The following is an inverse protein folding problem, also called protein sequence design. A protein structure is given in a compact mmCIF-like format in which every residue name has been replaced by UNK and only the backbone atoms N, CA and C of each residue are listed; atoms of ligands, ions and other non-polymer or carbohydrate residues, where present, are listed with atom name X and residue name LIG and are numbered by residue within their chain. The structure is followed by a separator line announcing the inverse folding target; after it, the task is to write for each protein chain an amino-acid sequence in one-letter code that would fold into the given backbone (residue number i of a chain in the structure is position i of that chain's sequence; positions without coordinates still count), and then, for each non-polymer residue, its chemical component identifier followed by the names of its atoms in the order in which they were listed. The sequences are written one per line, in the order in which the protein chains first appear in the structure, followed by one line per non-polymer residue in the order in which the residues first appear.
data_IF_174975599858
#
_entry.id   IF_174975599858
#
_cell.length_a   1.000
_cell.length_b   1.000
_cell.length_c   1.000
_cell.angle_alpha   90.00
_cell.angle_beta   90.00
_cell.angle_gamma   90.00
#
_symmetry.space_group_name_H-M   'P 1'
#
loop_
_entity.id
_entity.type
_entity.pdbx_description
1 polymer ?
#
# COMPACT_ATOMS: atom_id res chain seq x y z
N UNK A 1 -0.63 8.46 23.93
CA UNK A 1 -0.20 8.88 22.60
C UNK A 1 -0.18 10.50 23.18
N UNK A 2 0.62 11.10 23.11
CA UNK A 2 0.46 12.83 22.99
C UNK A 2 1.00 13.34 21.76
N UNK A 3 0.46 13.66 20.63
CA UNK A 3 0.87 14.13 19.47
C UNK A 3 1.29 15.87 19.64
N UNK A 4 2.80 15.99 19.18
CA UNK A 4 3.44 17.18 19.43
C UNK A 4 2.53 18.24 18.21
N UNK A 5 1.75 19.46 19.47
CA UNK A 5 1.41 20.17 18.41
C UNK A 5 1.74 21.88 18.49
N UNK A 6 3.21 21.66 18.84
CA UNK A 6 4.10 23.02 18.22
C UNK A 6 3.66 23.03 16.76
N UNK A 7 3.84 24.95 16.46
CA UNK A 7 2.94 25.24 15.06
C UNK A 7 4.51 25.51 14.73
N UNK A 8 4.77 25.12 13.55
CA UNK A 8 5.59 25.90 12.78
C UNK A 8 5.78 27.25 12.26
N UNK A 9 6.99 28.00 12.31
CA UNK A 9 7.20 28.90 11.80
C UNK A 9 7.81 29.05 10.50
N UNK A 10 7.16 29.79 9.74
CA UNK A 10 7.82 30.11 7.64
C UNK A 10 8.96 29.31 7.44
N UNK A 11 9.72 29.76 9.01
CA UNK A 11 11.57 29.36 8.30
C UNK A 11 11.86 28.03 8.45
N UNK A 12 10.61 27.08 9.54
CA UNK A 12 11.16 25.98 9.61
C UNK A 12 10.52 24.66 8.30
N UNK A 13 9.75 25.25 7.32
CA UNK A 13 9.25 24.49 6.74
C UNK A 13 10.50 23.77 5.70
N UNK A 14 10.60 23.05 5.38
CA UNK A 14 11.31 21.91 4.46
C UNK A 14 11.70 22.69 3.25
N UNK A 15 12.77 23.51 2.51
CA UNK A 15 13.08 24.05 1.34
C UNK A 15 13.55 22.41 0.67
N UNK A 16 13.16 22.07 -0.49
CA UNK A 16 14.02 21.34 -1.19
C UNK A 16 15.21 21.55 -2.66
N UNK A 17 16.05 21.84 -3.04
CA UNK A 17 17.31 22.50 -3.65
C UNK A 17 16.57 21.87 -5.29
N UNK A 18 15.84 20.78 -5.40
CA UNK A 18 15.23 19.97 -6.62
C UNK A 18 13.55 19.57 -5.91
N UNK A 19 13.10 19.42 -6.68
CA UNK A 19 11.93 18.39 -6.87
C UNK A 19 11.78 17.18 -6.44
N UNK A 20 13.08 16.74 -6.88
CA UNK A 20 13.20 15.00 -6.73
C UNK A 20 14.25 15.01 -5.89
N UNK A 21 14.82 15.59 -5.10
CA UNK A 21 15.70 15.54 -4.16
C UNK A 21 15.00 15.37 -2.72
N UNK A 22 16.22 14.78 -1.61
CA UNK A 22 15.55 15.05 -0.19
C UNK A 22 15.61 16.33 0.40
N UNK A 23 14.74 16.48 0.78
CA UNK A 23 15.34 17.73 2.33
C UNK A 23 16.03 17.83 2.78
N UNK A 24 17.38 18.69 2.33
CA UNK A 24 18.59 18.84 3.12
C UNK A 24 18.53 19.47 4.49
N UNK A 25 17.56 19.79 5.15
CA UNK A 25 17.49 19.97 6.35
C UNK A 25 17.64 18.87 7.27
N UNK A 26 19.20 19.17 8.34
CA UNK A 26 19.50 18.35 9.29
C UNK A 26 18.73 17.71 10.40
N UNK A 27 17.63 18.57 10.52
CA UNK A 27 16.62 17.73 11.58
C UNK A 27 15.71 16.73 10.66
N UNK A 28 15.52 16.74 9.33
CA UNK A 28 14.71 16.13 8.58
C UNK A 28 15.64 14.79 8.24
N UNK A 29 16.79 14.96 7.71
CA UNK A 29 18.01 13.72 7.86
C UNK A 29 18.24 13.12 9.20
N UNK A 30 18.04 14.05 10.23
CA UNK A 30 18.29 12.93 11.40
C UNK A 30 16.83 12.30 11.48
N UNK A 31 15.26 12.84 11.47
CA UNK A 31 14.33 11.67 12.06
C UNK A 31 14.19 10.97 10.80
N UNK A 32 14.50 11.38 9.83
CA UNK A 32 14.16 10.34 8.70
C UNK A 32 15.15 8.78 8.97
N UNK A 33 16.62 8.93 9.59
CA UNK A 33 17.76 7.72 9.41
C UNK A 33 17.15 7.15 11.01
N UNK A 34 16.41 8.15 12.21
CA UNK A 34 15.96 7.84 13.15
C UNK A 34 14.47 6.53 13.04
N UNK A 35 13.81 7.05 11.85
CA UNK A 35 12.67 6.56 12.16
C UNK A 35 13.08 5.07 10.76
N UNK A 36 14.26 5.06 9.93
CA UNK A 36 15.07 4.03 9.35
C UNK A 36 15.28 2.80 10.42
N UNK A 37 16.32 3.34 11.13
CA UNK A 37 16.51 2.75 11.98
C UNK A 37 15.59 2.08 13.00
N UNK A 38 15.04 2.60 13.30
CA UNK A 38 13.23 2.03 14.52
C UNK A 38 13.06 1.14 13.32
N UNK A 39 12.41 1.62 12.18
CA UNK A 39 11.97 0.59 11.42
C UNK A 39 12.52 -1.09 10.86
N UNK A 40 13.89 -0.86 10.67
CA UNK A 40 14.94 -1.67 10.46
C UNK A 40 14.95 -2.60 11.58
N UNK A 41 15.05 -2.34 12.45
CA UNK A 41 15.41 -3.28 13.88
C UNK A 41 13.54 -3.80 14.13
N UNK A 42 12.68 -2.68 13.74
CA UNK A 42 10.86 -3.66 14.43
C UNK A 42 10.83 -4.58 13.27
N UNK A 43 11.01 -4.34 12.01
CA UNK A 43 10.94 -5.43 11.05
C UNK A 43 11.26 -6.76 10.99
N UNK A 44 12.86 -6.22 11.62
CA UNK A 44 13.95 -7.36 11.57
C UNK A 44 13.07 -8.61 12.68
N UNK A 45 12.83 -8.05 14.22
CA UNK A 45 12.21 -8.97 15.30
C UNK A 45 10.84 -9.31 14.65
N UNK A 46 10.35 -8.50 13.60
CA UNK A 46 8.69 -9.25 12.84
C UNK A 46 9.06 -10.02 11.98
N UNK A 47 10.21 -9.93 11.49
CA UNK A 47 10.13 -11.84 10.31
C UNK A 47 11.35 -12.54 11.07
N UNK A 48 11.69 -12.16 12.31
CA UNK A 48 12.84 -13.38 12.67
C UNK A 48 11.89 -13.78 13.56
N UNK A 49 11.77 -15.03 14.09
CA UNK A 49 11.39 -16.31 14.37
C UNK A 49 10.09 -16.99 14.34
N UNK A 50 9.65 -16.45 12.87
CA UNK A 50 8.39 -17.32 12.21
C UNK A 50 9.01 -18.88 12.22
N UNK A 51 8.13 -19.14 13.01
CA UNK A 51 8.03 -20.69 13.05
C UNK A 51 8.14 -21.83 11.41
N UNK A 52 9.16 -22.22 10.73
CA UNK A 52 9.27 -22.96 9.86
C UNK A 52 8.72 -24.08 9.49
N UNK A 53 7.60 -24.91 11.03
CA UNK A 53 6.45 -25.42 11.04
C UNK A 53 5.48 -26.40 9.89
N UNK A 54 4.95 -24.71 8.92
CA UNK A 54 4.77 -25.16 8.42
C UNK A 54 4.94 -24.44 6.69
N UNK A 55 6.36 -24.66 6.64
CA UNK A 55 7.31 -24.68 5.33
C UNK A 55 7.27 -26.32 4.77
N UNK A 56 6.50 -26.74 3.82
CA UNK A 56 7.10 -27.83 3.15
C UNK A 56 8.61 -27.86 2.58
N UNK A 57 9.25 -26.68 1.87
CA UNK A 57 10.62 -26.38 1.52
C UNK A 57 10.63 -25.40 2.30
N UNK A 58 12.47 -24.94 2.21
CA UNK A 58 13.51 -23.84 2.68
C UNK A 58 12.59 -22.59 1.92
N UNK A 59 12.40 -23.05 0.48
CA UNK A 59 12.28 -21.57 -0.75
C UNK A 59 10.96 -21.45 -0.32
N UNK A 60 9.91 -21.58 0.84
CA UNK A 60 8.90 -21.25 0.72
C UNK A 60 8.57 -20.02 1.48
N UNK A 61 7.63 -19.26 1.49
CA UNK A 61 7.50 -17.91 2.39
C UNK A 61 7.22 -17.79 3.44
N UNK A 62 7.45 -18.10 4.23
CA UNK A 62 6.89 -17.56 5.95
C UNK A 62 6.28 -15.77 5.81
N UNK A 63 6.79 -15.38 5.45
CA UNK A 63 6.31 -13.66 5.13
C UNK A 63 5.06 -13.34 4.02
N UNK A 64 4.22 -12.52 4.11
CA UNK A 64 3.33 -12.12 2.84
C UNK A 64 3.45 -10.77 3.47
N UNK A 65 3.43 -10.24 2.23
CA UNK A 65 3.12 -8.57 2.24
C UNK A 65 1.97 -7.69 1.62
N UNK A 66 1.07 -7.30 2.14
CA UNK A 66 0.30 -6.66 1.19
C UNK A 66 0.51 -5.91 0.62
N UNK A 67 0.37 -5.38 -0.73
CA UNK A 67 1.58 -4.82 -1.65
C UNK A 67 0.73 -4.09 -2.75
N UNK A 68 0.55 -3.40 -2.54
CA UNK A 68 -0.11 -2.45 -3.59
C UNK A 68 0.77 -1.69 -4.43
N UNK A 69 2.28 -1.79 -4.43
CA UNK A 69 2.97 -1.07 -5.52
C UNK A 69 3.04 0.51 -4.52
N UNK A 70 2.17 0.55 -3.09
CA UNK A 70 2.29 1.88 -2.49
C UNK A 70 3.87 2.45 -2.16
N UNK A 71 4.25 3.37 -1.63
CA UNK A 71 5.22 3.98 -0.70
C UNK A 71 5.43 3.17 0.72
N UNK A 72 4.58 2.70 1.54
CA UNK A 72 4.61 1.78 2.72
C UNK A 72 4.84 0.73 2.40
N UNK A 73 3.79 -0.15 1.62
CA UNK A 73 3.86 -1.81 1.59
C UNK A 73 5.41 -1.91 0.90
N UNK A 74 6.24 -1.14 -0.22
CA UNK A 74 7.54 -1.43 -0.99
C UNK A 74 8.20 -1.40 0.07
N UNK A 75 8.50 -0.13 1.08
CA UNK A 75 9.12 0.08 1.56
C UNK A 75 9.42 -0.77 2.84
N UNK A 76 8.27 -1.26 2.96
CA UNK A 76 8.59 -2.67 4.37
C UNK A 76 8.71 -4.08 3.82
N UNK A 77 8.55 -4.12 2.69
CA UNK A 77 9.03 -5.46 1.77
C UNK A 77 10.74 -5.35 1.55
N UNK A 78 11.05 -4.40 1.53
CA UNK A 78 12.78 -4.44 1.03
C UNK A 78 13.21 -4.39 2.47
N UNK A 79 12.75 -3.76 3.69
CA UNK A 79 13.55 -3.94 4.94
C UNK A 79 13.20 -5.41 5.13
N UNK A 80 11.65 -5.87 5.20
CA UNK A 80 11.86 -7.61 5.70
C UNK A 80 13.12 -8.54 4.91
N UNK A 81 13.41 -7.94 3.58
CA UNK A 81 14.56 -8.60 2.41
C UNK A 81 15.34 -8.93 3.32
N UNK A 82 15.83 -7.82 4.02
CA UNK A 82 17.10 -7.62 4.54
C UNK A 82 17.09 -8.70 6.34
N UNK A 83 16.42 -9.37 6.45
CA UNK A 83 16.42 -9.96 7.62
C UNK A 83 15.79 -11.11 7.28
N UNK A 84 15.05 -11.78 6.44
CA UNK A 84 15.37 -13.12 5.68
C UNK A 84 15.72 -13.76 5.00
N UNK A 85 16.36 -14.87 5.28
CA UNK A 85 17.42 -15.64 4.22
C UNK A 85 17.32 -15.41 3.19
N UNK A 86 18.57 -15.60 2.35
CA UNK A 86 18.01 -15.16 0.85
C UNK A 86 17.83 -16.22 0.05
N UNK A 87 17.22 -17.72 0.25
CA UNK A 87 16.79 -18.69 -0.41
C UNK A 87 15.49 -18.90 -0.08
N UNK A 88 14.89 -17.93 0.80
CA UNK A 88 13.22 -18.17 0.90
C UNK A 88 12.68 -17.15 0.25
N UNK A 89 11.11 -17.05 -0.34
CA UNK A 89 10.37 -16.99 -0.77
C UNK A 89 10.48 -15.35 0.14
N UNK A 90 9.59 -14.24 -0.89
CA UNK A 90 9.03 -13.01 0.21
C UNK A 90 7.48 -12.98 -1.04
N UNK A 91 6.24 -13.23 -0.03
CA UNK A 91 5.28 -13.52 -1.01
C UNK A 91 4.75 -11.63 -1.22
N UNK A 92 4.51 -10.84 -2.43
CA UNK A 92 3.89 -9.95 -2.21
C UNK A 92 2.39 -10.13 -3.12
N UNK A 93 1.01 -9.92 -1.88
CA UNK A 93 -0.13 -10.17 -2.59
C UNK A 93 -1.02 -8.83 -2.96
N UNK A 94 -1.10 -8.95 -4.13
CA UNK A 94 -1.39 -7.63 -4.48
C UNK A 94 -3.22 -8.06 -5.50
N UNK A 95 -4.10 -7.44 -5.02
CA UNK A 95 -5.17 -7.75 -4.94
C UNK A 95 -5.83 -6.46 -6.12
N UNK A 96 -6.59 -6.98 -7.06
CA UNK A 96 -7.14 -6.08 -8.25
C UNK A 96 -8.60 -6.73 -8.42
N UNK A 97 -9.90 -5.81 -8.59
CA UNK A 97 -11.22 -6.04 -8.60
C UNK A 97 -10.98 -5.90 -10.53
N UNK A 98 -12.67 -6.93 -11.00
CA UNK A 98 -12.85 -6.86 -12.21
C UNK A 98 -13.13 -5.61 -12.75
N UNK A 99 -12.84 -5.18 -13.80
CA UNK A 99 -12.90 -3.66 -14.38
C UNK A 99 -14.09 -3.47 -15.76
N UNK A 100 -15.61 -3.70 -15.03
CA UNK A 100 -16.68 -3.92 -15.63
C UNK A 100 -16.55 -2.87 -16.69
N UNK A 101 -16.18 -1.42 -17.03
CA UNK A 101 -15.85 -0.71 -18.10
C UNK A 101 -14.86 -1.11 -18.92
N UNK A 102 -13.98 -1.99 -18.71
CA UNK A 102 -12.86 -1.95 -19.71
C UNK A 102 -13.55 -3.17 -20.93
N UNK A 103 -14.30 -4.17 -20.37
CA UNK A 103 -15.36 -5.46 -20.86
C UNK A 103 -16.18 -3.85 -21.42
N UNK A 104 -17.22 -3.19 -21.33
CA UNK A 104 -17.88 -2.75 -22.29
C UNK A 104 -17.38 -2.06 -23.30
N UNK A 105 -15.69 -1.30 -22.98
CA UNK A 105 -15.17 -0.57 -24.24
C UNK A 105 -14.51 -2.01 -25.23
N UNK A 106 -13.86 -2.74 -24.70
CA UNK A 106 -13.80 -3.78 -25.08
C UNK A 106 -15.41 -4.75 -26.58
N UNK A 107 -16.05 -4.39 -26.31
CA UNK A 107 -17.36 -4.65 -26.74
C UNK A 107 -17.81 -3.86 -27.66
N UNK A 108 -17.76 -2.34 -27.65
CA UNK A 108 -17.90 -1.29 -29.11
C UNK A 108 -16.36 -1.15 -29.75
N UNK A 109 -15.63 -1.31 -29.45
CA UNK A 109 -14.31 -1.60 -30.61
C UNK A 109 -14.06 -2.77 -31.45
N UNK A 110 -14.24 -4.20 -31.10
CA UNK A 110 -15.07 -4.78 -31.68
C UNK A 110 -16.34 -5.29 -32.73
N UNK A 111 -17.65 -3.87 -32.74
CA UNK A 111 -18.18 -3.41 -33.36
C UNK A 111 -17.41 -2.32 -34.63
N UNK A 112 -16.61 -2.30 -34.18
CA UNK A 112 -16.11 -1.29 -35.45
C UNK A 112 -15.19 -1.39 -36.05
N UNK A 113 -14.49 -2.87 -35.72
CA UNK A 113 -13.57 -3.28 -36.33
C UNK A 113 -14.33 -4.75 -37.32
N UNK A 114 -15.78 -4.60 -37.51
CA UNK A 114 -15.69 -5.71 -38.32
C UNK A 114 -15.81 -5.20 -39.79
N UNK A 115 -15.36 -4.24 -39.99
CA UNK A 115 -15.40 -3.58 -41.86
C UNK A 115 -13.86 -3.39 -42.15
N UNK A 116 -12.92 -4.11 -41.53
CA UNK A 116 -11.61 -4.10 -42.39
C UNK A 116 -10.82 -5.27 -41.93
N UNK A 117 -11.26 -6.24 -42.52
CA UNK A 117 -10.33 -7.42 -42.40
C UNK A 117 -9.05 -7.05 -43.80
N UNK A 118 -7.82 -6.86 -43.40
CA UNK A 118 -6.74 -7.49 -43.66
C UNK A 118 -4.81 -6.73 -42.99
N UNK A 119 -4.41 -7.42 -41.74
CA UNK A 119 -3.54 -7.68 -42.56
C UNK A 119 -2.80 -8.33 -40.71
N UNK A 120 -1.61 -9.24 -40.71
CA UNK A 120 -0.75 -9.41 -39.92
C UNK A 120 -1.09 -9.99 -37.84
N UNK A 121 -1.09 -11.14 -37.74
CA UNK A 121 -0.84 -11.84 -36.86
C UNK A 121 -0.12 -11.19 -35.51
N UNK A 122 -0.73 -10.52 -34.25
CA UNK A 122 0.43 -10.48 -33.51
C UNK A 122 -1.25 -10.49 -32.28
N UNK A 123 -2.09 -11.54 -32.17
CA UNK A 123 -2.71 -10.66 -31.16
C UNK A 123 -2.47 -10.77 -29.42
N UNK A 124 -1.38 -10.23 -29.06
CA UNK A 124 -1.55 -9.88 -27.58
C UNK A 124 -2.58 -9.41 -26.63
N UNK A 125 -3.52 -10.51 -27.18
CA UNK A 125 -5.17 -9.74 -26.49
C UNK A 125 -4.49 -9.43 -24.72
N UNK A 126 -3.69 -8.23 -24.34
CA UNK A 126 -3.65 -8.11 -23.25
C UNK A 126 -5.13 -7.89 -22.12
N UNK A 127 -5.53 -8.22 -21.23
CA UNK A 127 -6.73 -8.89 -20.39
C UNK A 127 -6.74 -7.78 -19.83
N UNK A 128 -7.02 -6.60 -20.32
CA UNK A 128 -7.19 -5.13 -19.70
C UNK A 128 -8.13 -5.43 -18.34
N UNK A 129 -8.97 -6.35 -17.99
CA UNK A 129 -10.36 -6.66 -17.06
C UNK A 129 -9.50 -6.40 -15.72
N UNK A 130 -8.22 -6.77 -15.29
CA UNK A 130 -7.33 -6.65 -14.20
C UNK A 130 -6.28 -5.68 -13.88
N UNK A 131 -6.37 -4.93 -15.12
CA UNK A 131 -4.62 -3.90 -15.65
C UNK A 131 -5.30 -2.54 -14.61
N UNK A 132 -6.07 -2.81 -13.23
CA UNK A 132 -6.25 -1.46 -12.37
C UNK A 132 -4.86 -0.72 -11.69
N UNK A 133 -5.14 0.11 -10.97
CA UNK A 133 -4.03 1.57 -11.41
C UNK A 133 -3.01 0.36 -9.69
N UNK A 134 -3.46 -0.21 -8.92
CA UNK A 134 -2.32 -1.13 -7.67
C UNK A 134 -1.69 -2.22 -8.88
N UNK A 135 -2.61 -2.46 -9.75
CA UNK A 135 -2.03 -3.63 -10.06
C UNK A 135 -0.60 -3.14 -10.93
N UNK A 136 -0.94 -2.55 -11.81
CA UNK A 136 0.02 -1.63 -12.63
C UNK A 136 1.26 -0.95 -11.67
N UNK A 137 0.56 -0.69 -10.65
CA UNK A 137 2.27 0.18 -9.53
C UNK A 137 2.68 -1.29 -9.10
N UNK A 138 2.10 -2.49 -8.72
CA UNK A 138 2.48 -3.42 -7.91
C UNK A 138 3.74 -3.91 -8.84
N UNK A 139 3.24 -4.12 -9.85
CA UNK A 139 3.84 -4.66 -10.80
C UNK A 139 5.49 -4.00 -11.14
N UNK A 140 5.31 -2.76 -10.94
CA UNK A 140 6.85 -1.51 -11.54
C UNK A 140 7.70 -2.05 -10.60
N UNK A 141 7.04 -1.72 -8.85
CA UNK A 141 7.56 -1.95 -7.51
C UNK A 141 7.66 -3.41 -7.74
N UNK A 142 7.27 -4.08 -7.87
CA UNK A 142 7.65 -5.56 -7.70
C UNK A 142 9.17 -5.54 -8.73
N UNK A 143 9.26 -5.28 -9.88
CA UNK A 143 10.43 -5.14 -10.77
C UNK A 143 11.80 -4.25 -9.92
N UNK A 144 10.98 -3.35 -9.61
CA UNK A 144 12.38 -2.27 -8.81
C UNK A 144 12.42 -3.15 -7.94
N UNK A 145 11.99 -3.74 -6.72
CA UNK A 145 12.74 -4.62 -5.76
C UNK A 145 13.77 -5.77 -6.45
N UNK A 146 13.06 -6.18 -7.64
CA UNK A 146 13.61 -7.39 -8.25
C UNK A 146 15.15 -7.10 -8.59
N UNK A 147 14.95 -5.77 -9.42
CA UNK A 147 16.45 -5.01 -9.23
C UNK A 147 17.28 -4.44 -8.54
N UNK A 148 16.86 -4.59 -7.60
CA UNK A 148 17.50 -4.17 -5.74
C UNK A 148 18.13 -5.08 -5.48
N UNK A 149 17.33 -6.27 -6.05
CA UNK A 149 17.87 -7.04 -4.58
C UNK A 149 17.51 -8.77 -5.33
N UNK A 150 18.81 -8.96 -6.64
CA UNK A 150 18.40 -10.24 -7.84
C UNK A 150 18.45 -11.49 -6.88
N UNK A 151 19.29 -11.54 -5.53
CA UNK A 151 19.39 -12.45 -5.18
C UNK A 151 17.87 -13.01 -4.72
N UNK A 152 17.13 -12.21 -4.50
CA UNK A 152 15.67 -12.65 -3.73
C UNK A 152 14.97 -13.20 -4.74
N UNK A 153 14.01 -14.53 -4.31
CA UNK A 153 12.98 -14.90 -4.94
C UNK A 153 11.46 -14.06 -4.39
N UNK A 154 11.48 -12.96 -5.07
CA UNK A 154 10.22 -11.90 -5.13
C UNK A 154 8.86 -12.64 -5.67
N UNK A 155 7.71 -13.24 -5.19
CA UNK A 155 6.37 -13.86 -5.93
C UNK A 155 5.51 -12.74 -5.70
N UNK A 156 5.08 -11.99 -7.00
CA UNK A 156 4.11 -11.33 -6.85
C UNK A 156 2.75 -11.96 -7.39
N UNK A 157 1.90 -12.33 -6.13
CA UNK A 157 0.53 -13.01 -6.09
C UNK A 157 -0.39 -12.40 -6.25
N UNK A 158 -0.84 -12.22 -7.44
CA UNK A 158 -2.08 -11.72 -8.90
C UNK A 158 -3.44 -12.15 -8.08
N UNK A 159 -3.84 -11.19 -7.31
CA UNK A 159 -5.89 -12.15 -6.75
C UNK A 159 -6.25 -10.80 -7.53
N UNK A 160 -6.95 -11.97 -8.82
CA UNK A 160 -8.06 -10.92 -9.61
C UNK A 160 -9.04 -11.60 -9.15
N UNK A 161 -9.85 -10.72 -8.68
CA UNK A 161 -11.38 -10.99 -8.63
C UNK A 161 -12.46 -10.33 -9.22
N UNK A 162 -12.64 -11.88 -9.51
CA UNK A 162 -14.35 -11.85 -10.43
C UNK A 162 -15.28 -11.13 -9.48
N UNK A 163 -16.14 -10.90 -10.48
CA UNK A 163 -17.39 -9.59 -9.76
C UNK A 163 -18.37 -10.88 -9.41
N UNK A 164 -18.36 -12.13 -9.86
CA UNK A 164 -19.34 -13.36 -9.42
C UNK A 164 -18.59 -13.80 -7.87
N UNK A 165 -17.22 -13.44 -7.80
CA UNK A 165 -16.72 -14.47 -6.78
C UNK A 165 -17.02 -13.36 -5.64
N UNK A 166 -16.97 -12.34 -5.84
CA UNK A 166 -16.78 -10.94 -5.05
C UNK A 166 -18.42 -10.90 -4.53
N UNK A 167 -19.69 -11.65 -5.06
CA UNK A 167 -20.66 -11.15 -4.36
C UNK A 167 -20.96 -12.84 -4.01
N UNK A 168 -20.62 -13.94 -4.16
CA UNK A 168 -20.69 -15.12 -3.07
C UNK A 168 -19.98 -14.88 -1.48
N UNK A 169 -19.00 -13.88 -1.82
CA UNK A 169 -18.71 -13.58 -0.02
C UNK A 169 -18.75 -12.16 0.53
N UNK A 170 -19.95 -11.31 -0.53
CA UNK A 170 -20.23 -10.50 -0.05
C UNK A 170 -21.11 -10.12 1.44
N UNK A 171 -21.81 -11.13 1.70
CA UNK A 171 -22.44 -10.96 2.42
C UNK A 171 -22.14 -11.91 3.42
N UNK A 172 -21.00 -12.18 3.32
CA UNK A 172 -19.42 -13.09 4.42
C UNK A 172 -19.18 -11.57 5.38
N UNK A 173 -18.94 -10.58 4.06
CA UNK A 173 -17.59 -9.77 4.46
C UNK A 173 -18.58 -8.45 5.31
N UNK A 174 -19.65 -8.70 4.98
CA UNK A 174 -20.60 -6.92 5.66
C UNK A 174 -20.88 -7.56 6.81
N UNK A 175 -21.02 -9.04 7.49
CA UNK A 175 -21.02 -9.77 8.89
C UNK A 175 -19.70 -9.87 9.58
N UNK A 176 -18.64 -9.82 9.21
CA UNK A 176 -16.73 -9.25 9.54
C UNK A 176 -16.81 -8.03 9.67
N UNK A 177 -17.36 -7.16 8.58
CA UNK A 177 -16.84 -5.62 8.78
C UNK A 177 -17.62 -4.83 9.56
N UNK A 178 -18.45 -5.26 10.68
CA UNK A 178 -19.19 -4.59 11.75
C UNK A 178 -18.18 -4.37 12.75
N UNK A 179 -18.53 -3.13 13.78
CA UNK A 179 -19.39 -2.57 13.65
C UNK A 179 -20.16 -1.31 12.68
N UNK A 180 -18.83 -1.15 11.55
CA UNK A 180 -18.57 -0.80 10.23
C UNK A 180 -19.74 -0.69 9.34
N UNK A 181 -20.52 -0.15 8.66
CA UNK A 181 -21.40 -0.35 7.87
C UNK A 181 -21.57 0.47 6.55
N UNK A 182 -20.91 1.47 6.22
CA UNK A 182 -20.72 2.10 5.06
C UNK A 182 -20.08 1.70 3.98
N UNK A 183 -20.55 2.14 2.35
CA UNK A 183 -20.20 1.31 1.38
C UNK A 183 -18.14 1.91 1.50
N UNK A 184 -17.80 2.97 1.71
CA UNK A 184 -16.12 2.92 1.86
C UNK A 184 -15.77 1.89 2.85
N UNK A 185 -15.90 1.37 3.60
CA UNK A 185 -15.97 0.26 4.60
C UNK A 185 -15.96 -1.43 4.12
N UNK A 186 -17.09 -1.39 3.54
CA UNK A 186 -17.26 -2.63 2.50
C UNK A 186 -16.38 -2.77 1.44
N UNK A 187 -15.79 -1.53 0.79
CA UNK A 187 -14.67 -1.68 -0.98
C UNK A 187 -13.55 -1.93 0.33
N UNK A 188 -13.25 -1.05 1.63
CA UNK A 188 -11.60 -1.68 1.59
C UNK A 188 -11.86 -3.01 2.54
N UNK A 189 -12.49 -3.42 3.52
CA UNK A 189 -12.99 -4.64 3.56
C UNK A 189 -12.73 -6.02 2.80
N UNK A 190 -13.71 -5.89 1.86
CA UNK A 190 -13.00 -6.49 0.52
C UNK A 190 -12.04 -7.00 -0.45
N UNK A 191 -11.07 -5.53 0.05
CA UNK A 191 -9.72 -5.85 -0.94
C UNK A 191 -8.85 -6.15 0.23
N UNK A 192 -8.93 -6.14 1.57
CA UNK A 192 -8.47 -6.81 2.19
C UNK A 192 -8.99 -8.54 2.70
N UNK A 193 -9.74 -8.61 2.55
CA UNK A 193 -10.13 -9.77 2.25
C UNK A 193 -10.10 -11.01 1.37
N UNK A 194 -9.70 -10.42 0.19
CA UNK A 194 -9.60 -11.37 -0.80
C UNK A 194 -8.36 -11.35 -0.98
N UNK A 195 -7.11 -10.26 -0.74
CA UNK A 195 -5.77 -10.46 -0.83
C UNK A 195 -5.13 -10.98 0.34
N UNK A 196 -5.54 -11.36 1.65
CA UNK A 196 -5.52 -11.75 2.77
C UNK A 196 -6.00 -13.50 2.52
N UNK A 197 -7.06 -13.62 1.63
CA UNK A 197 -6.76 -14.93 1.19
C UNK A 197 -5.88 -15.68 0.49
N UNK A 198 -4.93 -15.12 -0.04
CA UNK A 198 -3.58 -15.41 -0.22
C UNK A 198 -3.61 -16.39 -1.68
N UNK A 199 -4.94 -16.17 -2.72
CA UNK A 199 -5.19 -16.97 -3.81
C UNK A 199 -5.07 -16.43 -4.74
N UNK A 200 -4.12 -16.20 -5.66
CA UNK A 200 -3.93 -15.85 -6.97
C UNK A 200 -2.76 -16.46 -7.66
N UNK A 201 -2.62 -15.82 -9.34
CA UNK A 201 -1.49 -16.19 -9.96
C UNK A 201 -0.45 -15.66 -9.56
N UNK A 202 0.50 -16.64 -9.82
CA UNK A 202 1.74 -16.62 -9.31
C UNK A 202 3.03 -16.12 -10.27
N UNK A 203 4.05 -14.78 -10.19
CA UNK A 203 4.66 -14.43 -10.84
C UNK A 203 6.48 -14.27 -9.48
N UNK A 204 7.13 -15.11 -10.44
CA UNK A 204 8.17 -14.88 -9.88
C UNK A 204 9.41 -14.13 -10.80
N UNK A 205 10.63 -13.65 -9.95
CA UNK A 205 10.78 -12.58 -10.30
C UNK A 205 11.96 -13.23 -11.92
N UNK A 206 11.78 -12.39 -12.91
CA UNK A 206 12.02 -12.72 -14.14
C UNK A 206 13.40 -13.04 -13.95
N UNK A 207 14.03 -13.97 -14.09
CA UNK A 207 15.22 -14.32 -14.02
C UNK A 207 15.72 -14.23 -15.81
N UNK A 208 16.51 -14.00 -16.15
CA UNK A 208 16.93 -13.67 -17.91
C UNK A 208 17.05 -15.35 -18.48
N UNK A 209 16.42 -15.36 -19.34
CA UNK A 209 15.73 -16.99 -19.86
C UNK A 209 14.40 -17.57 -19.11
N UNK A 210 13.90 -17.58 -18.11
CA UNK A 210 13.07 -18.32 -17.53
C UNK A 210 11.61 -17.27 -17.47
N UNK A 211 11.05 -17.77 -18.59
CA UNK A 211 9.60 -16.61 -18.21
C UNK A 211 8.76 -18.20 -17.93
N UNK A 212 8.76 -18.85 -16.61
CA UNK A 212 7.70 -18.95 -16.11
C UNK A 212 6.33 -18.90 -16.39
N UNK A 213 5.32 -19.83 -17.03
CA UNK A 213 3.69 -19.53 -16.77
C UNK A 213 3.17 -18.99 -15.88
N UNK A 214 2.43 -18.44 -15.66
CA UNK A 214 1.12 -17.66 -14.31
C UNK A 214 0.81 -19.61 -13.79
N UNK A 215 0.84 -19.47 -12.30
CA UNK A 215 0.44 -20.34 -12.02
C UNK A 215 -0.07 -20.02 -10.61
N UNK A 216 -1.40 -21.20 -10.52
CA UNK A 216 -2.29 -20.63 -9.11
C UNK A 216 -1.52 -20.98 -8.13
N UNK A 217 -1.69 -20.18 -7.33
CA UNK A 217 -1.05 -20.17 -6.21
C UNK A 217 -1.80 -19.36 -5.37
N UNK A 218 -1.65 -20.29 -4.33
CA UNK A 218 -2.05 -20.29 -2.46
C UNK A 218 -0.68 -19.89 -1.82
N UNK A 219 -0.31 -18.77 -1.06
CA UNK A 219 0.53 -18.24 0.13
C UNK A 219 0.58 -19.38 1.27
N UNK A 220 1.97 -20.01 1.46
CA UNK A 220 1.99 -20.95 2.58
C UNK A 220 2.16 -19.99 3.96
N UNK A 221 2.60 -18.27 3.12
CA UNK A 221 2.77 -17.62 4.54
C UNK A 221 1.87 -17.81 5.55
N UNK A 222 2.04 -17.62 6.79
CA UNK A 222 1.39 -17.51 8.11
C UNK A 222 1.11 -15.81 8.62
N UNK A 223 1.90 -15.02 8.48
CA UNK A 223 2.44 -13.78 9.19
C UNK A 223 2.42 -13.49 7.37
N UNK A 224 1.45 -11.98 8.00
CA UNK A 224 1.41 -10.81 7.06
C UNK A 224 1.70 -9.71 7.25
N UNK A 225 3.04 -8.53 6.65
CA UNK A 225 2.89 -7.72 6.87
C UNK A 225 2.02 -6.62 6.14
N UNK A 226 1.44 -5.75 6.88
CA UNK A 226 0.89 -4.53 6.46
C UNK A 226 1.22 -3.46 6.80
N UNK A 227 1.15 -2.63 6.14
CA UNK A 227 1.74 -0.50 5.88
C UNK A 227 0.38 -0.01 6.75
N UNK A 228 -1.02 -0.54 6.98
CA UNK A 228 -1.59 -0.09 7.77
C UNK A 228 -1.04 1.18 9.00
N UNK A 229 -1.14 2.44 9.09
CA UNK A 229 -0.63 3.05 10.01
C UNK A 229 0.13 4.51 9.38
N UNK A 230 0.81 4.35 8.60
CA UNK A 230 1.63 5.12 7.87
C UNK A 230 0.63 6.46 7.94
N UNK A 231 -0.61 6.22 6.99
CA UNK A 231 -1.13 7.35 6.79
C UNK A 231 -1.89 8.56 7.89
N UNK A 232 -2.56 7.99 9.37
CA UNK A 232 -2.05 8.54 9.99
C UNK A 232 -1.40 9.27 10.86
N UNK A 233 0.00 8.45 10.93
CA UNK A 233 1.08 9.10 11.71
C UNK A 233 2.22 10.07 10.84
N UNK A 234 2.28 9.95 9.40
CA UNK A 234 2.63 11.24 8.57
C UNK A 234 1.70 11.86 7.64
N UNK A 235 0.54 11.62 7.59
CA UNK A 235 -0.23 12.35 7.33
C UNK A 235 -0.65 12.46 5.56
N UNK A 236 -0.71 11.04 5.41
CA UNK A 236 -0.78 10.56 3.82
C UNK A 236 -2.40 11.00 3.45
N UNK A 237 -3.48 11.19 4.14
CA UNK A 237 -4.82 11.53 3.37
C UNK A 237 -5.51 12.34 2.91
N UNK A 238 -5.72 12.56 1.46
CA UNK A 238 -6.57 13.82 0.98
C UNK A 238 -7.19 14.74 1.77
N UNK A 239 -7.97 14.70 2.94
CA UNK A 239 -8.74 15.30 3.55
C UNK A 239 -7.47 16.09 4.67
N UNK A 240 -6.22 15.44 4.88
CA UNK A 240 -5.50 15.99 5.52
C UNK A 240 -5.14 17.36 4.83
N UNK A 241 -4.97 17.15 3.27
CA UNK A 241 -4.15 18.18 2.72
C UNK A 241 -5.82 19.31 2.81
N UNK A 242 -6.68 19.06 2.80
CA UNK A 242 -8.10 19.70 2.58
C UNK A 242 -7.67 20.60 3.55
N UNK A 243 -7.88 20.32 5.02
CA UNK A 243 -7.82 21.08 6.32
C UNK A 243 -6.25 21.71 6.51
N UNK A 244 -5.11 21.49 5.82
CA UNK A 244 -3.98 22.18 5.63
C UNK A 244 -4.41 23.36 4.76
N UNK A 245 -4.84 23.28 3.65
CA UNK A 245 -5.42 25.19 2.27
C UNK A 245 -6.27 25.27 2.69
N UNK A 246 -7.63 24.61 4.13
CA UNK A 246 -8.69 25.51 4.27
C UNK A 246 -8.51 26.55 4.67
N UNK A 247 -8.61 27.91 4.18
CA UNK A 247 -8.35 29.03 4.92
C UNK A 247 -9.66 30.08 5.23
N UNK A 248 -9.41 29.13 6.47
CA UNK A 248 -10.19 30.13 7.69
C UNK A 248 -9.84 31.51 8.13
N UNK A 249 -10.64 32.74 8.23
CA UNK A 249 -9.98 33.53 8.65
C UNK A 249 -9.13 33.30 10.42
N UNK A 250 -10.12 32.78 11.07
CA UNK A 250 -9.69 32.33 12.36
C UNK A 250 -8.50 31.21 13.05
N UNK A 251 -8.04 30.90 11.88
CA UNK A 251 -7.58 29.41 12.33
C UNK A 251 -5.92 29.16 11.63
N UNK A 252 -4.86 28.67 12.37
CA UNK A 252 -3.75 29.10 11.57
C UNK A 252 -3.33 26.90 11.07
N UNK A 253 -3.45 26.86 9.65
CA UNK A 253 -3.23 25.63 8.87
C UNK A 253 -3.05 24.79 9.22
N UNK A 254 -1.40 24.72 10.62
CA UNK A 254 -1.26 23.83 10.97
C UNK A 254 -1.92 23.28 11.73
N UNK A 255 -2.85 23.91 13.04
CA UNK A 255 -3.58 23.62 14.04
C UNK A 255 -4.93 22.47 13.38
N UNK A 256 -5.00 23.03 12.17
CA UNK A 256 -6.60 21.99 11.64
C UNK A 256 -5.54 20.71 11.57
N UNK A 257 -4.52 20.92 10.63
CA UNK A 257 -3.88 20.01 10.62
C UNK A 257 -3.50 18.48 11.14
N UNK A 258 -3.29 19.21 12.90
CA UNK A 258 -2.98 18.67 14.00
C UNK A 258 -4.34 17.98 14.34
N UNK A 259 -5.51 18.73 14.11
CA UNK A 259 -6.55 18.21 14.45
C UNK A 259 -6.82 16.89 13.82
N UNK A 260 -7.04 17.00 12.64
CA UNK A 260 -7.40 15.90 11.68
C UNK A 260 -6.33 14.85 11.89
N UNK A 261 -5.22 14.31 12.20
CA UNK A 261 -4.03 14.02 12.76
C UNK A 261 -4.44 13.27 13.68
N UNK A 262 -4.65 14.17 15.10
CA UNK A 262 -5.03 13.62 16.57
C UNK A 262 -6.45 12.80 16.43
N UNK A 263 -7.49 13.45 15.65
CA UNK A 263 -8.75 12.34 15.61
C UNK A 263 -8.31 10.95 14.83
N UNK A 264 -7.77 10.83 13.80
CA UNK A 264 -7.30 10.16 13.27
C UNK A 264 -6.83 8.86 14.26
N UNK A 265 -5.71 9.18 15.17
CA UNK A 265 -5.06 8.17 16.04
C UNK A 265 -5.78 8.30 17.02
N UNK A 266 -7.16 8.95 17.82
CA UNK A 266 -8.09 8.86 18.95
C UNK A 266 -8.56 7.12 18.19
N UNK A 267 -9.36 7.49 16.80
CA UNK A 267 -10.27 6.64 15.64
C UNK A 267 -9.98 5.31 15.56
N UNK A 268 -8.32 5.14 15.07
CA UNK A 268 -7.52 4.04 14.54
C UNK A 268 -8.21 2.68 14.79
N UNK A 269 -8.25 2.30 16.18
CA UNK A 269 -8.72 1.15 16.86
C UNK A 269 -10.01 0.76 16.23
N UNK A 270 -11.49 1.75 16.14
CA UNK A 270 -13.03 1.54 15.42
C UNK A 270 -12.75 1.79 14.05
N UNK A 271 -12.15 2.93 13.54
CA UNK A 271 -12.31 3.04 12.08
C UNK A 271 -11.68 2.61 11.25
N UNK A 272 -10.19 1.90 11.61
CA UNK A 272 -9.25 1.14 11.07
C UNK A 272 -9.23 -0.29 11.22
N UNK A 273 -8.37 -0.70 12.54
CA UNK A 273 -7.59 -1.71 12.96
C UNK A 273 -8.88 -2.92 13.16
N UNK A 274 -10.19 -2.14 13.37
CA UNK A 274 -10.77 -3.36 13.71
C UNK A 274 -11.70 -4.23 12.66
N UNK A 275 -12.17 -3.39 11.62
CA UNK A 275 -12.62 -3.73 10.36
C UNK A 275 -11.83 -4.61 9.73
N UNK A 276 -10.26 -4.04 10.06
CA UNK A 276 -9.21 -4.75 8.88
C UNK A 276 -8.17 -5.81 9.44
N UNK A 277 -8.60 -5.95 10.96
CA UNK A 277 -7.98 -7.25 11.18
C UNK A 277 -8.38 -8.59 11.26
N UNK A 278 -9.92 -7.76 11.05
CA UNK A 278 -11.15 -9.30 10.90
C UNK A 278 -11.07 -9.83 9.82
N UNK A 279 -10.95 -9.30 8.74
CA UNK A 279 -10.99 -9.72 7.15
C UNK A 279 -9.52 -10.53 7.19
N UNK A 280 -8.28 -9.89 7.59
CA UNK A 280 -7.30 -10.85 7.97
C UNK A 280 -7.05 -11.92 8.85
N UNK A 281 -7.86 -11.86 9.86
CA UNK A 281 -7.81 -12.85 10.49
C UNK A 281 -8.92 -13.81 10.27
N UNK A 282 -9.62 -13.78 9.81
CA UNK A 282 -10.37 -14.63 9.20
C UNK A 282 -9.58 -15.77 8.36
N UNK A 283 -8.77 -15.61 7.56
CA UNK A 283 -7.57 -16.67 7.08
C UNK A 283 -7.13 -17.48 7.94
N UNK A 284 -7.03 -17.10 9.44
CA UNK A 284 -5.54 -17.58 10.30
C UNK A 284 -4.55 -17.31 9.98
N UNK A 285 -4.31 -15.81 9.70
CA UNK A 285 -3.31 -14.91 9.58
C UNK A 285 -2.71 -14.42 10.65
N UNK A 286 -1.84 -14.04 10.94
CA UNK A 286 -1.03 -13.44 12.05
C UNK A 286 -0.73 -11.84 11.36
N UNK A 287 -1.51 -10.62 11.59
CA UNK A 287 -0.82 -9.41 10.77
C UNK A 287 0.25 -8.63 11.76
N UNK A 288 1.02 -8.46 11.12
CA UNK A 288 2.10 -7.61 11.71
C UNK A 288 2.14 -6.28 11.16
N UNK A 289 1.96 -5.21 11.74
CA UNK A 289 1.85 -3.25 11.73
C UNK A 289 3.16 -3.10 12.13
N UNK A 290 4.33 -2.80 11.46
CA UNK A 290 5.56 -2.33 11.73
C UNK A 290 5.35 -0.94 12.16
N UNK A 291 4.28 -0.03 11.42
CA UNK A 291 4.32 1.58 11.18
C UNK A 291 3.44 2.01 12.60
N UNK A 292 2.63 0.72 13.40
CA UNK A 292 1.47 0.86 14.24
C UNK A 292 2.38 0.37 15.76
N UNK A 293 3.55 -0.07 15.66
CA UNK A 293 4.52 -0.55 17.01
C UNK A 293 4.30 0.91 17.81
N UNK A 294 4.88 0.71 18.82
CA UNK A 294 4.94 1.74 20.15
C UNK A 294 6.12 2.86 19.74
N UNK A 295 7.15 2.08 19.37
CA UNK A 295 8.16 3.00 19.31
C UNK A 295 8.31 4.03 18.10
N UNK A 296 7.82 3.55 17.01
CA UNK A 296 7.37 4.10 16.22
C UNK A 296 6.56 5.22 16.27
N UNK A 297 5.66 4.74 16.95
CA UNK A 297 4.05 5.72 17.47
C UNK A 297 4.59 6.93 18.20
N UNK A 298 5.35 6.36 18.92
CA UNK A 298 6.24 7.73 19.76
C UNK A 298 7.36 8.53 18.75
N UNK A 299 7.94 8.10 18.30
CA UNK A 299 8.50 8.68 17.63
C UNK A 299 8.11 9.54 17.00
N UNK A 300 7.03 9.45 16.32
CA UNK A 300 6.47 9.74 15.03
C UNK A 300 5.45 10.87 15.55
N UNK A 301 4.97 11.17 17.11
CA UNK A 301 3.54 11.76 17.67
C UNK A 301 5.01 12.93 18.29
N UNK A 302 6.08 12.45 18.14
CA UNK A 302 6.91 13.76 18.95
C UNK A 302 7.73 14.51 18.33
N UNK A 303 7.83 14.22 16.76
CA UNK A 303 8.32 15.25 15.90
C UNK A 303 6.91 16.11 15.77
N UNK A 304 7.87 17.11 15.14
CA UNK A 304 7.22 18.67 14.89
C UNK A 304 6.26 18.21 13.56
N UNK A 305 5.17 18.52 13.08
CA UNK A 305 4.22 18.59 11.94
C UNK A 305 4.94 18.50 10.79
N UNK A 306 5.58 19.97 10.75
CA UNK A 306 6.08 19.83 8.99
C UNK A 306 7.37 19.46 8.89
N UNK A 307 8.00 18.30 9.58
CA UNK A 307 8.82 16.86 9.33
C UNK A 307 8.15 15.66 8.80
N UNK A 308 6.96 15.97 9.40
CA UNK A 308 5.52 14.80 8.85
C UNK A 308 5.16 15.11 6.97
N UNK A 309 4.61 15.96 7.27
CA UNK A 309 3.89 16.49 6.01
C UNK A 309 4.17 18.27 5.99
N UNK A 310 3.69 18.55 4.66
CA UNK A 310 4.40 19.93 3.97
C UNK A 310 3.25 20.24 2.73
N UNK A 311 2.00 20.28 2.48
CA UNK A 311 1.62 20.37 1.63
C UNK A 311 1.64 21.63 0.45
N UNK A 312 2.42 22.67 0.79
CA UNK A 312 3.12 23.65 -0.46
C UNK A 312 3.97 23.20 -1.15
N UNK A 313 3.95 21.66 -0.60
CA UNK A 313 5.04 20.38 -1.63
C UNK A 313 4.79 20.49 -2.58
N UNK A 314 3.56 20.65 -2.51
CA UNK A 314 2.28 19.43 -3.96
C UNK A 314 2.26 18.58 -3.34
N UNK A 315 1.62 17.44 -4.28
CA UNK A 315 0.87 16.35 -4.14
C UNK A 315 2.03 15.06 -4.55
N UNK A 316 2.08 14.16 -4.31
CA UNK A 316 3.29 12.96 -4.05
C UNK A 316 4.65 13.35 -3.17
N UNK A 317 4.57 15.11 -3.15
CA UNK A 317 5.74 14.78 -2.53
C UNK A 317 5.74 15.41 -0.89
N UNK A 318 4.43 16.34 -0.53
CA UNK A 318 4.51 16.46 0.70
C UNK A 318 3.68 15.73 1.50
N UNK A 319 3.27 14.83 1.16
CA UNK A 319 3.10 13.65 2.20
C UNK A 319 3.66 12.17 2.72
N UNK A 320 3.73 12.20 3.53
CA UNK A 320 4.50 10.75 4.04
C UNK A 320 5.72 11.01 4.04
N UNK A 321 6.40 12.25 4.38
CA UNK A 321 7.58 13.13 4.04
C UNK A 321 9.09 11.95 4.84
N UNK A 322 8.98 11.89 5.39
CA UNK A 322 9.75 11.00 6.24
C UNK A 322 9.95 9.32 5.89
N UNK A 323 8.68 9.28 5.27
CA UNK A 323 9.20 7.54 4.67
C UNK A 323 9.32 7.72 3.21
N UNK A 324 8.87 8.74 2.82
CA UNK A 324 9.79 8.86 1.26
C UNK A 324 11.23 9.77 1.80
N UNK A 325 11.79 10.17 2.30
CA UNK A 325 12.84 10.67 2.93
C UNK A 325 14.09 8.57 3.26
N UNK A 326 13.12 7.85 4.10
CA UNK A 326 13.37 6.61 4.54
C UNK A 326 13.36 6.07 2.68
N UNK A 327 12.47 5.69 2.03
CA UNK A 327 12.67 5.06 1.18
C UNK A 327 13.48 5.18 -0.23
N UNK A 328 13.83 6.62 -0.25
CA UNK A 328 15.48 7.03 -1.17
C UNK A 328 16.48 6.55 -0.41
N UNK A 329 16.13 6.95 1.19
CA UNK A 329 17.48 6.73 1.28
C UNK A 329 18.21 4.49 1.40
N UNK A 330 16.99 4.14 1.04
CA UNK A 330 17.18 2.87 0.80
C UNK A 330 17.19 2.51 -0.74
N UNK A 331 17.33 3.74 -1.85
CA UNK A 331 17.39 3.47 -3.17
C UNK A 331 15.91 3.46 -3.49
N UNK A 332 14.85 3.40 -3.42
CA UNK A 332 13.56 3.56 -3.86
C UNK A 332 13.73 4.91 -4.35
N UNK A 333 13.61 4.64 -5.67
CA UNK A 333 13.44 6.11 -6.98
C UNK A 333 12.24 6.06 -7.11
N UNK A 334 11.46 5.31 -7.76
CA UNK A 334 9.99 5.03 -8.26
C UNK A 334 8.85 5.21 -6.73
N UNK A 335 9.07 4.09 -6.26
CA UNK A 335 8.02 4.50 -4.57
C UNK A 335 7.66 5.60 -4.08
N UNK A 336 9.18 6.24 -4.03
CA UNK A 336 9.02 7.43 -2.74
C UNK A 336 8.59 8.92 -3.96
N UNK A 337 8.09 8.36 -5.32
CA UNK A 337 7.62 10.01 -6.04
C UNK A 337 6.25 9.35 -6.14
N UNK A 338 5.83 8.11 -6.09
CA UNK A 338 4.36 8.02 -6.21
C UNK A 338 3.26 8.28 -5.44
N UNK A 339 2.58 9.32 -5.76
CA UNK A 339 1.20 9.87 -5.21
C UNK A 339 0.65 8.82 -4.50
N UNK A 340 0.28 9.38 -3.45
CA UNK A 340 -0.71 8.13 -2.69
C UNK A 340 -2.45 8.08 -3.02
N UNK A 341 -2.54 6.60 -3.09
CA UNK A 341 -3.91 6.00 -3.66
C UNK A 341 -4.10 5.28 -2.38
N UNK A 342 -5.92 5.21 -1.86
CA UNK A 342 -6.44 4.12 -1.02
C UNK A 342 -7.21 2.94 -2.04
N UNK A 343 -6.82 2.02 -0.89
CA UNK A 343 -6.82 0.50 -1.66
C UNK A 343 -8.30 0.54 -2.52
N UNK A 344 -9.26 0.94 -2.06
CA UNK A 344 -10.74 0.69 -2.96
C UNK A 344 -10.64 1.40 -4.16
N UNK A 345 -9.63 2.45 -4.60
CA UNK A 345 -9.77 3.43 -5.45
C UNK A 345 -8.56 2.51 -6.45
N UNK A 346 -7.43 2.00 -6.19
CA UNK A 346 -6.58 1.50 -6.49
C UNK A 346 -7.12 -0.17 -6.96
N UNK A 347 -7.46 -0.72 -6.44
CA UNK A 347 -7.64 -2.35 -6.19
C UNK A 347 -9.58 -2.07 -7.34
N UNK A 348 -9.74 -1.30 -7.68
CA UNK A 348 -11.05 -0.97 -8.11
C UNK A 348 -12.27 -1.57 -7.22
N UNK A 349 -11.70 -2.03 -6.52
CA UNK A 349 -13.32 -2.27 -5.76
C UNK A 349 -14.42 -1.19 -5.09
N UNK A 350 -13.82 0.03 -4.72
CA UNK A 350 -15.11 0.73 -4.87
C UNK A 350 -16.10 1.07 -5.82
N UNK A 351 -15.77 0.33 -7.22
CA UNK A 351 -17.15 0.52 -8.05
C UNK A 351 -18.04 -0.49 -8.15
N UNK A 352 -17.36 -1.98 -7.20
CA UNK A 352 -18.47 -2.98 -7.23
C UNK A 352 -19.48 -3.00 -7.19
N UNK A 353 -20.46 -2.15 -6.77
CA UNK A 353 -21.61 -1.66 -6.44
C UNK A 353 -22.72 -0.69 -7.36
N UNK A 354 -21.92 -0.39 -8.74
CA UNK A 354 -22.58 -0.02 -9.28
C UNK A 354 -22.94 1.72 -9.64
N UNK A 355 -22.42 2.02 -7.93
CA UNK A 355 -22.90 3.72 -7.82
C UNK A 355 -21.88 4.33 -8.05
N UNK A 356 -21.85 4.67 -9.68
CA UNK A 356 -20.54 5.21 -10.76
C UNK A 356 -19.76 7.03 -10.10
N UNK A 357 -20.26 7.04 -8.71
CA UNK A 357 -18.91 8.13 -8.33
C UNK A 357 -18.65 7.82 -6.67
N UNK A 358 -17.22 7.06 -6.77
CA UNK A 358 -16.42 7.28 -5.78
C UNK A 358 -16.49 8.78 -5.35
N UNK A 359 -17.07 8.63 -4.17
CA UNK A 359 -16.50 10.21 -3.58
C UNK A 359 -15.35 9.86 -2.74
N UNK A 360 -14.34 10.29 -3.01
CA UNK A 360 -13.08 11.04 -2.52
C UNK A 360 -13.49 11.29 -1.25
N UNK A 361 -13.65 10.94 -0.42
CA UNK A 361 -12.79 11.05 0.96
C UNK A 361 -11.42 11.69 1.21
#
# INVERSE_FOLDING_TARGET
MVLNRDIPDKQDRLKFVQLEDQPSSPEFLKASRLLRVTLDDLVKRMVTGISSLHQKTEKESRVSVLFSGGLDCTTLALLAHSHIPPSESIDLLNVAFENTQSISNNHQTKRIQKDSEKSSADNHNSNTTFDVPDRQTGERLWRELSKLTPGRDWRFVRVDVQMAEYLEHKEKIIKLMRPNLTVMDLSIAAALYFAARGIGNSHLNERVGSLSPPMTYRTPARVLISGLGADKLLGGYSRHRSAFLTTSLSSNNWERLLDELAMDLERISTRNLGRDDWMMSWFRLEVRHPLLNRRVIDLLSGLPVHLKRDHGLGKGLGDNLLLRGLAHGLRLVESCRLPKRAIQFGAQSAKLDGNSKGQAG
#
